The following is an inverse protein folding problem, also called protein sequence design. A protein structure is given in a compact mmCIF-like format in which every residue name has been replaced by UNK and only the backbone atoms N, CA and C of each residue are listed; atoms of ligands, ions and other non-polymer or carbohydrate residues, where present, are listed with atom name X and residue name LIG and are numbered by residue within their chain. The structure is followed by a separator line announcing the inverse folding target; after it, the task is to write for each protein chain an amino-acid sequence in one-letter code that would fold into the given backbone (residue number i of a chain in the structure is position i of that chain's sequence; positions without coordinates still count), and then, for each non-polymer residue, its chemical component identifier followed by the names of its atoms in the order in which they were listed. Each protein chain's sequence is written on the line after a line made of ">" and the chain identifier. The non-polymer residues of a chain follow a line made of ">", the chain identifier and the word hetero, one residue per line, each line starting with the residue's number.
data_IF_457097534378
#
_entry.id   IF_457097534378
#
_cell.length_a   1.000
_cell.length_b   1.000
_cell.length_c   1.000
_cell.angle_alpha   90.00
_cell.angle_beta   90.00
_cell.angle_gamma   90.00
#
_symmetry.space_group_name_H-M   'P 1'
#
loop_
_entity.id
_entity.type
_entity.pdbx_description
1 polymer ?
#
# COMPACT_ATOMS: atom_id res chain seq x y z
N UNK A 1 -8.11 -5.34 7.12
CA UNK A 1 -9.30 -4.31 7.23
C UNK A 1 -8.64 -3.63 5.66
N UNK A 2 -10.19 -3.38 5.03
CA UNK A 2 -10.26 -2.63 4.14
C UNK A 2 -11.47 -1.79 3.70
N UNK A 3 -11.37 -0.60 3.53
CA UNK A 3 -12.83 0.77 3.12
C UNK A 3 -13.29 -0.69 2.02
N UNK A 4 -15.08 -0.66 2.13
CA UNK A 4 -16.06 -1.30 1.49
C UNK A 4 -16.69 -0.85 0.37
N UNK A 5 -16.09 0.01 -0.80
CA UNK A 5 -16.85 0.87 -1.65
C UNK A 5 -18.14 0.43 -1.87
N UNK A 6 -18.78 -0.72 -2.07
CA UNK A 6 -19.79 -1.08 -2.18
C UNK A 6 -20.96 -1.22 -1.70
N UNK A 7 -20.87 -0.29 0.12
CA UNK A 7 -21.44 -0.38 0.81
C UNK A 7 -22.19 1.15 0.77
N UNK A 8 -23.41 1.16 2.08
CA UNK A 8 -23.14 2.69 1.92
C UNK A 8 -22.19 3.36 3.29
N UNK A 9 -21.89 4.20 3.02
CA UNK A 9 -20.89 5.21 4.02
C UNK A 9 -19.64 4.23 4.04
N UNK A 10 -19.00 3.04 3.19
CA UNK A 10 -18.07 2.74 3.36
C UNK A 10 -17.10 2.21 4.15
N UNK A 11 -17.54 1.48 4.94
CA UNK A 11 -17.40 1.38 6.27
C UNK A 11 -16.12 0.41 6.16
N UNK A 12 -14.77 0.84 6.86
CA UNK A 12 -13.37 -0.53 7.53
C UNK A 12 -14.27 -1.50 7.49
N UNK A 13 -13.78 -2.71 7.38
CA UNK A 13 -14.20 -4.23 7.59
C UNK A 13 -13.26 -5.01 6.87
N UNK A 14 -13.08 -6.41 7.84
CA UNK A 14 -12.42 -7.27 7.74
C UNK A 14 -12.97 -8.02 6.31
N UNK A 15 -12.22 -8.34 4.98
CA UNK A 15 -12.30 -9.23 4.39
C UNK A 15 -12.40 -10.40 4.47
N UNK A 16 -13.59 -11.11 3.81
CA UNK A 16 -14.25 -12.67 4.16
C UNK A 16 -14.03 -13.11 2.94
N UNK A 17 -13.10 -14.58 2.95
CA UNK A 17 -12.80 -14.97 1.42
C UNK A 17 -13.36 -16.89 2.01
N UNK A 18 -14.73 -16.98 0.79
CA UNK A 18 -14.77 -17.94 0.86
C UNK A 18 -15.71 -18.27 2.24
N UNK A 19 -16.25 -17.53 2.94
CA UNK A 19 -17.19 -17.04 4.19
C UNK A 19 -16.46 -17.56 5.47
N UNK A 20 -14.54 -16.96 5.60
CA UNK A 20 -14.33 -17.33 6.29
C UNK A 20 -13.48 -15.72 6.31
N UNK A 21 -12.97 -15.32 7.81
CA UNK A 21 -12.21 -13.84 7.35
C UNK A 21 -10.86 -14.55 7.01
N UNK A 22 -10.86 -13.43 6.53
CA UNK A 22 -9.13 -13.28 5.79
C UNK A 22 -8.09 -12.84 6.66
N UNK A 23 -6.90 -13.29 6.85
CA UNK A 23 -5.82 -13.58 7.39
C UNK A 23 -4.43 -13.55 7.19
N UNK A 24 -3.56 -12.70 6.85
CA UNK A 24 -2.20 -12.56 6.33
C UNK A 24 -1.34 -13.83 6.71
N UNK A 25 -1.40 -15.21 5.56
CA UNK A 25 -0.65 -16.32 5.97
C UNK A 25 0.79 -16.48 6.64
N UNK A 26 1.40 -15.40 6.41
CA UNK A 26 2.88 -14.94 6.07
C UNK A 26 3.42 -13.88 6.73
N UNK A 27 2.97 -13.54 7.94
CA UNK A 27 3.34 -12.49 9.08
C UNK A 27 2.35 -11.02 8.89
N UNK A 28 3.09 -10.75 9.98
CA UNK A 28 2.20 -9.34 10.35
C UNK A 28 2.64 -8.54 9.12
N UNK A 29 2.45 -7.06 9.45
CA UNK A 29 2.49 -5.88 8.41
C UNK A 29 4.03 -5.57 9.14
N UNK A 30 4.75 -5.43 8.77
CA UNK A 30 5.52 -4.31 9.28
C UNK A 30 5.71 -2.64 8.94
N UNK A 31 4.62 -2.49 8.79
CA UNK A 31 4.20 -0.88 8.13
C UNK A 31 3.15 -0.88 8.46
N UNK A 32 2.62 0.48 8.76
CA UNK A 32 1.53 1.07 8.46
C UNK A 32 0.55 0.80 7.11
N UNK A 33 -0.53 0.08 7.07
CA UNK A 33 -0.75 -0.03 5.61
C UNK A 33 -2.62 0.96 5.89
N UNK A 34 -2.72 1.40 4.68
CA UNK A 34 -3.93 2.38 4.57
C UNK A 34 -4.29 2.47 2.85
N UNK A 35 -5.36 3.24 2.64
CA UNK A 35 -5.11 3.78 1.40
C UNK A 35 -5.41 5.33 1.39
N UNK A 36 -5.76 5.97 0.27
CA UNK A 36 -5.76 7.69 0.21
C UNK A 36 -7.27 7.67 -0.23
N UNK A 37 -8.09 8.42 0.39
CA UNK A 37 -9.36 8.99 -0.18
C UNK A 37 -9.42 9.76 -0.81
N UNK A 38 -10.69 9.24 -1.86
CA UNK A 38 -11.51 10.25 -2.97
C UNK A 38 -10.11 10.02 -3.96
N UNK A 39 -9.72 8.80 -4.10
CA UNK A 39 -8.81 7.95 -5.18
C UNK A 39 -9.36 6.97 -5.82
N UNK A 40 -9.56 6.49 -7.02
CA UNK A 40 -9.41 5.20 -7.43
C UNK A 40 -8.65 4.49 -8.45
N UNK A 41 -8.44 3.02 -8.64
CA UNK A 41 -7.72 3.24 -9.71
C UNK A 41 -8.62 2.06 -10.45
N UNK A 42 -8.53 2.85 -11.59
CA UNK A 42 -9.80 2.36 -13.31
C UNK A 42 -9.53 0.87 -12.70
N UNK A 43 -10.27 -0.11 -12.75
CA UNK A 43 -10.28 -0.75 -14.24
C UNK A 43 -10.59 -0.92 -15.37
N UNK A 44 -11.76 0.02 -15.55
CA UNK A 44 -12.02 0.18 -17.35
C UNK A 44 -10.56 1.29 -18.12
N UNK A 45 -9.91 1.45 -18.07
CA UNK A 45 -9.03 2.13 -18.50
C UNK A 45 -7.48 1.45 -18.28
N UNK A 46 -7.03 1.21 -19.52
CA UNK A 46 -5.24 0.73 -19.45
C UNK A 46 -4.26 1.85 -18.89
N UNK A 47 -3.32 1.27 -18.28
CA UNK A 47 -2.61 1.78 -17.43
C UNK A 47 -2.13 2.53 -18.94
N UNK A 48 -1.88 4.16 -18.72
CA UNK A 48 -0.69 4.47 -19.36
C UNK A 48 0.89 4.50 -19.04
N UNK A 49 1.18 4.20 -17.92
CA UNK A 49 2.40 3.77 -17.35
C UNK A 49 3.35 2.32 -18.18
N UNK A 50 4.41 2.88 -19.02
CA UNK A 50 5.27 2.21 -19.77
C UNK A 50 5.79 0.87 -19.05
N UNK A 51 5.83 1.11 -17.33
CA UNK A 51 6.13 -0.19 -16.75
C UNK A 51 5.54 -1.03 -16.26
N UNK A 52 4.14 -0.52 -16.34
CA UNK A 52 3.10 -1.28 -16.27
C UNK A 52 2.30 -2.23 -17.15
N UNK A 53 2.31 -1.36 -18.57
CA UNK A 53 1.90 -1.80 -19.79
C UNK A 53 0.25 -1.85 -19.80
N UNK A 54 -0.57 -2.87 -20.61
CA UNK A 54 -1.89 -3.04 -20.72
C UNK A 54 -2.77 -3.79 -19.61
N UNK A 55 -1.95 -3.39 -18.32
CA UNK A 55 -2.81 -3.79 -16.88
C UNK A 55 -3.53 -2.76 -16.71
N UNK A 56 -4.48 -2.77 -16.30
CA UNK A 56 -6.29 -1.79 -15.64
C UNK A 56 -5.89 -1.90 -13.93
N UNK A 57 -6.50 -0.70 -13.24
CA UNK A 57 -6.54 -0.64 -11.90
C UNK A 57 -7.24 -1.77 -11.07
N UNK A 58 -7.18 -2.15 -10.09
CA UNK A 58 -7.47 -3.15 -8.96
C UNK A 58 -9.39 -2.92 -8.44
N UNK A 59 -9.65 -2.11 -8.70
CA UNK A 59 -11.22 -1.23 -8.63
C UNK A 59 -10.90 -0.93 -7.39
N UNK A 60 -10.02 -0.21 -6.77
CA UNK A 60 -10.02 0.18 -5.44
C UNK A 60 -9.28 1.25 -5.22
N UNK A 61 -9.26 1.71 -3.62
CA UNK A 61 -8.59 3.35 -3.79
C UNK A 61 -7.44 3.29 -3.67
N UNK A 62 -6.40 3.86 -4.13
CA UNK A 62 -4.65 3.98 -4.58
C UNK A 62 -4.49 3.22 -2.52
N UNK A 63 -3.64 2.39 -3.02
CA UNK A 63 -3.13 1.97 -1.78
C UNK A 63 -1.89 2.51 -0.88
N UNK A 64 -1.91 3.10 0.29
CA UNK A 64 -1.20 3.57 1.17
C UNK A 64 0.00 2.79 2.00
N UNK A 65 1.52 2.89 1.90
CA UNK A 65 2.09 2.34 2.68
C UNK A 65 2.95 3.03 3.51
N UNK A 66 2.65 3.46 5.03
CA UNK A 66 3.43 4.76 5.94
C UNK A 66 4.08 4.10 6.99
N UNK A 67 5.72 4.75 6.30
CA UNK A 67 7.16 3.79 7.43
C UNK A 67 7.92 4.41 8.23
N UNK A 68 6.98 5.65 8.86
CA UNK A 68 7.43 6.32 10.62
C UNK A 68 7.52 5.13 11.50
N UNK A 69 7.56 4.06 11.39
CA UNK A 69 8.07 3.20 12.64
C UNK A 69 6.90 3.17 13.74
N UNK A 70 5.91 3.99 14.50
CA UNK A 70 4.86 4.06 15.06
C UNK A 70 3.45 3.41 14.55
N UNK A 71 3.19 2.65 15.36
CA UNK A 71 1.81 1.97 15.15
C UNK A 71 0.97 3.35 15.09
N UNK A 72 -0.23 3.22 14.17
CA UNK A 72 -1.36 4.08 13.66
C UNK A 72 -2.60 3.08 13.86
N UNK A 73 -3.33 3.77 15.01
CA UNK A 73 -4.58 2.82 15.68
C UNK A 73 -5.47 2.94 13.86
N UNK A 74 -6.15 1.34 14.10
CA UNK A 74 -7.04 1.61 12.70
C UNK A 74 -8.17 2.17 12.45
N UNK A 75 -8.80 3.52 11.36
CA UNK A 75 -9.30 4.06 11.26
C UNK A 75 -8.96 5.88 11.36
N UNK A 76 -7.69 5.76 11.76
CA UNK A 76 -7.56 6.83 12.11
C UNK A 76 -6.90 7.76 10.59
N UNK A 77 -7.25 8.96 10.54
CA UNK A 77 -7.16 9.93 9.38
C UNK A 77 -5.55 10.81 9.80
N UNK A 78 -4.45 10.17 8.70
CA UNK A 78 -3.21 11.24 8.63
C UNK A 78 -2.04 11.78 7.94
N UNK A 79 -2.09 13.31 8.25
CA UNK A 79 -1.48 13.68 7.27
C UNK A 79 -0.37 12.75 7.01
N UNK A 80 0.49 12.75 5.53
CA UNK A 80 1.59 12.09 5.08
C UNK A 80 1.90 13.20 3.67
N UNK A 81 3.48 12.42 3.79
CA UNK A 81 4.27 13.06 2.34
C UNK A 81 4.97 11.71 1.86
N UNK A 82 4.12 11.96 0.75
CA UNK A 82 4.53 11.06 -0.20
C UNK A 82 5.90 11.06 -0.64
N UNK A 83 6.72 10.03 -0.88
CA UNK A 83 7.97 9.93 -1.25
C UNK A 83 8.59 9.23 -2.49
N UNK A 84 7.62 7.78 -2.34
CA UNK A 84 7.90 6.87 -3.67
C UNK A 84 6.52 6.19 -4.14
N UNK A 85 6.66 5.11 -4.91
CA UNK A 85 5.90 4.67 -5.23
C UNK A 85 6.36 3.20 -5.69
N UNK A 86 5.45 2.37 -5.44
CA UNK A 86 6.06 0.57 -6.15
C UNK A 86 4.79 0.18 -6.97
N UNK A 87 5.04 -0.05 -7.98
CA UNK A 87 4.07 -0.86 -8.91
C UNK A 87 3.87 -2.37 -8.48
N UNK A 88 2.82 -3.20 -7.93
CA UNK A 88 2.97 -4.33 -7.73
C UNK A 88 1.92 -4.48 -8.98
N UNK A 89 2.14 -5.93 -9.61
CA UNK A 89 1.31 -6.60 -10.41
C UNK A 89 0.50 -7.95 -9.42
N UNK A 90 -0.62 -7.65 -8.99
CA UNK A 90 -1.28 -8.41 -8.88
C UNK A 90 -2.57 -9.42 -9.68
N UNK A 91 -2.14 -10.53 -9.53
CA UNK A 91 -2.99 -11.36 -11.10
C UNK A 91 -3.32 -10.97 -12.12
N UNK A 92 -3.34 -9.59 -12.54
CA UNK A 92 -2.67 -9.03 -13.94
C UNK A 92 -3.76 -7.45 -13.94
N UNK A 93 -3.79 -7.02 -12.70
CA UNK A 93 -4.67 -5.77 -12.55
C UNK A 93 -3.00 -5.28 -11.79
N UNK A 94 -3.18 -3.63 -12.04
CA UNK A 94 -1.72 -2.73 -11.69
C UNK A 94 -2.85 -2.05 -10.55
N UNK A 95 -1.68 -2.48 -9.37
CA UNK A 95 -1.78 -2.50 -7.98
C UNK A 95 -0.87 -1.08 -6.86
N UNK A 96 -1.25 -0.06 -7.05
CA UNK A 96 -0.12 0.72 -6.40
C UNK A 96 0.39 1.00 -5.29
N UNK A 97 1.28 0.98 -4.61
CA UNK A 97 1.46 1.35 -3.54
C UNK A 97 2.59 2.43 -3.53
N UNK A 98 1.40 3.55 -2.64
CA UNK A 98 2.48 4.88 -2.58
C UNK A 98 3.01 4.69 -1.34
N UNK A 99 4.51 4.51 -1.20
CA UNK A 99 5.12 5.11 0.06
C UNK A 99 5.24 6.49 0.56
N UNK A 100 4.55 6.49 1.80
CA UNK A 100 4.51 7.62 2.58
C UNK A 100 5.07 7.96 4.21
N UNK A 101 5.68 9.25 4.55
CA UNK A 101 5.83 9.12 5.73
C UNK A 101 5.07 10.02 6.42
N UNK A 102 4.60 9.89 7.52
CA UNK A 102 3.72 10.81 8.46
C UNK A 102 4.77 12.50 8.04
N UNK A 103 3.12 13.49 8.03
CA UNK A 103 4.02 14.92 8.12
C UNK A 103 4.57 15.06 9.15
N UNK A 104 4.36 15.06 10.39
CA UNK A 104 4.77 14.98 11.54
C UNK A 104 6.11 14.48 12.09
N UNK A 105 6.58 13.92 11.11
CA UNK A 105 7.39 12.73 11.71
C UNK A 105 8.87 13.81 11.73
N UNK A 106 9.92 13.51 12.83
CA UNK A 106 11.21 14.63 13.25
C UNK A 106 11.42 14.71 11.85
N UNK A 107 11.64 13.58 11.00
CA UNK A 107 12.37 13.41 9.85
C UNK A 107 11.76 14.06 8.46
N UNK A 108 10.19 13.98 8.86
CA UNK A 108 9.74 14.73 7.30
C UNK A 108 10.02 15.56 6.57
N UNK A 109 10.95 16.79 7.10
CA UNK A 109 11.40 17.94 6.42
C UNK A 109 12.34 17.71 5.63
N UNK A 110 13.30 16.68 6.48
CA UNK A 110 14.40 16.27 5.29
C UNK A 110 14.20 15.08 4.76
N UNK A 111 12.90 14.16 4.30
CA UNK A 111 13.01 13.26 3.32
C UNK A 111 11.83 13.99 2.22
N UNK A 112 12.69 13.91 1.07
CA UNK A 112 11.29 14.36 0.26
C UNK A 112 11.32 13.83 -1.27
N UNK A 113 12.30 12.32 -1.02
CA UNK A 113 12.26 11.64 -2.16
C UNK A 113 12.89 10.09 -1.87
N UNK A 114 12.42 8.98 -2.05
CA UNK A 114 13.25 7.58 -2.51
C UNK A 114 14.79 8.01 -2.37
N UNK A 115 15.23 8.71 -3.25
CA UNK A 115 16.94 9.05 -2.94
C UNK A 115 17.31 9.09 -1.87
N UNK A 116 16.44 10.50 -0.97
CA UNK A 116 17.18 10.93 0.06
C UNK A 116 16.79 9.44 1.30
N UNK A 117 16.16 8.85 0.90
CA UNK A 117 15.70 7.56 2.25
C UNK A 117 16.92 6.74 1.69
N UNK A 118 17.61 6.52 0.89
CA UNK A 118 19.05 5.71 0.58
C UNK A 118 20.35 6.78 1.40
N UNK A 119 20.19 7.54 1.74
CA UNK A 119 21.04 8.07 2.64
C UNK A 119 20.75 8.36 4.05
N UNK A 120 19.62 7.91 4.36
CA UNK A 120 19.15 7.46 5.98
C UNK A 120 19.04 5.72 5.85
N UNK A 121 20.18 4.99 5.85
CA UNK A 121 20.11 3.90 5.98
C UNK A 121 18.65 2.55 6.47
N UNK A 122 18.42 3.62 7.61
CA UNK A 122 17.13 3.00 8.03
C UNK A 122 16.12 3.34 7.27
N UNK A 123 15.78 4.04 6.59
CA UNK A 123 14.07 4.17 5.68
C UNK A 123 14.88 3.26 4.46
N UNK A 124 15.99 3.09 3.99
CA UNK A 124 16.36 2.37 2.83
C UNK A 124 15.67 0.70 3.24
N UNK A 125 16.06 0.46 4.57
CA UNK A 125 15.95 -0.94 5.21
C UNK A 125 14.74 -0.99 4.89
N UNK A 126 13.94 0.03 5.50
CA UNK A 126 12.28 -0.55 5.47
C UNK A 126 11.67 -0.65 4.39
N UNK A 127 12.07 0.36 3.72
CA UNK A 127 11.84 0.27 2.01
C UNK A 127 11.72 -0.81 1.13
N UNK A 128 13.12 -1.50 1.64
CA UNK A 128 13.28 -2.96 1.19
C UNK A 128 12.67 -3.96 1.50
N UNK A 129 12.59 -4.07 3.03
CA UNK A 129 11.52 -5.04 3.50
C UNK A 129 9.79 -4.89 3.50
N UNK A 130 9.70 -3.83 2.87
CA UNK A 130 8.38 -3.48 2.43
C UNK A 130 7.72 -3.87 0.99
N UNK A 131 9.17 -4.14 0.24
CA UNK A 131 9.33 -4.62 -1.48
C UNK A 131 9.03 -6.15 -0.74
N UNK A 132 9.96 -6.41 -0.38
CA UNK A 132 9.81 -7.84 0.06
C UNK A 132 8.66 -8.71 0.96
N UNK A 133 7.88 -7.90 1.74
CA UNK A 133 6.57 -8.27 1.71
C UNK A 133 5.66 -8.86 1.13
N UNK A 134 5.46 -7.28 0.09
CA UNK A 134 5.06 -7.85 -0.99
C UNK A 134 5.41 -9.07 -2.45
N UNK A 135 6.14 -9.14 -1.83
CA UNK A 135 7.56 -10.24 -3.09
C UNK A 135 6.65 -11.40 -2.30
N UNK A 136 6.60 -11.50 -0.73
CA UNK A 136 6.43 -13.10 -0.35
C UNK A 136 5.04 -13.35 -0.82
N UNK A 137 3.86 -12.06 -0.32
CA UNK A 137 2.57 -12.12 -0.34
C UNK A 137 2.33 -12.87 -1.60
N UNK A 138 3.10 -12.56 -2.95
CA UNK A 138 2.27 -12.85 -4.25
C UNK A 138 3.17 -14.09 -4.72
N UNK A 139 4.11 -14.77 -4.40
CA UNK A 139 4.55 -15.82 -4.33
C UNK A 139 4.05 -17.08 -3.46
N UNK A 140 3.44 -16.58 -2.22
CA UNK A 140 2.58 -17.40 -1.35
C UNK A 140 1.12 -17.85 -2.13
N UNK A 141 0.71 -16.68 -2.59
CA UNK A 141 -0.81 -16.51 -3.28
C UNK A 141 -0.90 -17.35 -4.63
N UNK A 142 0.38 -17.86 -5.12
CA UNK A 142 0.35 -18.24 -6.17
C UNK A 142 0.12 -20.42 -5.90
N UNK A 143 0.67 -20.50 -4.99
CA UNK A 143 0.85 -21.91 -4.31
C UNK A 143 -0.47 -22.32 -3.47
N UNK A 144 -1.21 -21.63 -3.61
CA UNK A 144 -2.62 -21.58 -3.20
C UNK A 144 -3.73 -21.43 -4.03
#
# INVERSE_FOLDING_TARGET
>A
MECTPKEEWNPLKQDVKKGKLRFFKYGDLPFNYGFIPQTWEDPTQFSQHSDVGDLRGDNDPLDLVEISGTDIPRGSIVPVKAISVLGLIDEGEADWKIIAIRADHPKASQIHCLFVCFIFKLFFIIIYLVKMWFLKKKKKKKMN
#
